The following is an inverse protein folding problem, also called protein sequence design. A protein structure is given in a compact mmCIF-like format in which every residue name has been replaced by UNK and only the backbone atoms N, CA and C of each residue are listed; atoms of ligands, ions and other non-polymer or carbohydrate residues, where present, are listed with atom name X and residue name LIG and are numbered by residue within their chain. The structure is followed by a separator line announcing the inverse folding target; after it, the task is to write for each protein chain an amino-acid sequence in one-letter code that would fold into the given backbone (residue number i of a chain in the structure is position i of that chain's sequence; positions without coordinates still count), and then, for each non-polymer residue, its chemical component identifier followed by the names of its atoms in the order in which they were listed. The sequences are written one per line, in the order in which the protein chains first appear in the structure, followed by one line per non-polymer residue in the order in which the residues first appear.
data_IF_528013631745
#
_entry.id   IF_528013631745
#
_cell.length_a   1.000
_cell.length_b   1.000
_cell.length_c   1.000
_cell.angle_alpha   90.00
_cell.angle_beta   90.00
_cell.angle_gamma   90.00
#
_symmetry.space_group_name_H-M   'P 1'
#
loop_
_entity.id
_entity.type
_entity.pdbx_description
1 polymer ?
#
# COMPACT_ATOMS: atom_id res chain seq x y z
N UNK A 1 5.79 -21.87 22.29
CA UNK A 1 4.75 -21.49 22.12
C UNK A 1 3.99 -22.00 20.49
N UNK A 2 3.54 -23.26 20.58
CA UNK A 2 2.70 -23.68 19.09
C UNK A 2 1.50 -23.41 19.04
N UNK A 3 1.74 -22.29 17.67
CA UNK A 3 0.07 -21.45 17.43
C UNK A 3 -0.28 -22.94 16.33
N UNK A 4 -1.67 -23.50 17.00
CA UNK A 4 -2.79 -24.33 16.29
C UNK A 4 -3.46 -23.56 15.36
N UNK A 5 -3.09 -23.81 13.79
CA UNK A 5 -4.15 -23.31 12.97
C UNK A 5 -5.58 -23.94 13.02
N UNK A 6 -6.42 -23.57 14.05
CA UNK A 6 -7.93 -24.31 13.85
C UNK A 6 -8.29 -24.72 12.28
N UNK A 7 -8.97 -26.04 12.12
CA UNK A 7 -9.11 -26.30 11.07
C UNK A 7 -10.58 -26.01 10.69
N UNK A 8 -10.48 -24.41 10.18
CA UNK A 8 -11.64 -24.32 9.44
C UNK A 8 -11.46 -25.24 7.89
N UNK A 9 -12.59 -25.80 7.57
CA UNK A 9 -13.14 -26.44 6.44
C UNK A 9 -12.14 -26.63 5.29
N UNK A 10 -11.00 -27.26 5.37
CA UNK A 10 -9.96 -27.13 3.90
C UNK A 10 -10.80 -26.81 2.46
N UNK A 11 -12.10 -27.24 2.31
CA UNK A 11 -12.59 -26.63 1.30
C UNK A 11 -13.12 -25.35 1.31
N UNK A 12 -13.14 -24.58 1.64
CA UNK A 12 -13.94 -23.15 2.03
C UNK A 12 -12.66 -22.32 1.90
N UNK A 13 -11.49 -22.89 2.63
CA UNK A 13 -10.13 -22.07 1.99
C UNK A 13 -9.50 -22.36 1.10
N UNK A 14 -9.47 -23.39 0.04
CA UNK A 14 -9.54 -23.34 -1.10
C UNK A 14 -10.09 -22.55 -2.26
N UNK A 15 -11.47 -22.39 -2.06
CA UNK A 15 -12.00 -21.21 -2.84
C UNK A 15 -11.75 -20.06 -3.13
N UNK A 16 -10.68 -19.30 -2.11
CA UNK A 16 -10.98 -17.76 -2.12
C UNK A 16 -9.41 -17.31 -2.03
N UNK A 17 -8.37 -17.21 -2.81
CA UNK A 17 -7.58 -16.76 -2.75
C UNK A 17 -6.82 -15.39 -1.95
N UNK A 18 -7.98 -14.57 -1.70
CA UNK A 18 -7.68 -13.06 -1.35
C UNK A 18 -8.33 -13.35 0.39
N UNK A 19 -9.18 -14.25 0.69
CA UNK A 19 -9.22 -14.48 2.22
C UNK A 19 -8.02 -15.06 2.81
N UNK A 20 -7.54 -15.89 1.65
CA UNK A 20 -6.09 -16.66 2.73
C UNK A 20 -4.78 -15.20 3.17
N UNK A 21 -4.98 -14.59 1.74
CA UNK A 21 -4.35 -13.51 1.85
C UNK A 21 -3.83 -12.27 2.90
N UNK A 22 -5.92 -12.17 2.85
CA UNK A 22 -5.80 -11.05 4.35
C UNK A 22 -5.51 -11.94 5.61
N UNK A 23 -5.75 -12.83 6.02
CA UNK A 23 -5.89 -13.94 7.09
C UNK A 23 -4.28 -14.12 7.59
N UNK A 24 -3.65 -14.40 6.49
CA UNK A 24 -2.18 -14.41 7.05
C UNK A 24 -1.62 -13.11 7.03
N UNK A 25 -1.93 -11.70 6.48
CA UNK A 25 -1.02 -10.48 6.80
C UNK A 25 -1.46 -9.95 8.05
N UNK A 26 -2.81 -10.42 8.73
CA UNK A 26 -3.25 -10.41 9.81
C UNK A 26 -2.72 -10.89 10.76
N UNK A 27 -2.38 -12.14 10.97
CA UNK A 27 -1.43 -12.86 11.50
C UNK A 27 -0.11 -12.32 11.56
N UNK A 28 0.60 -12.01 10.85
CA UNK A 28 2.30 -11.63 10.55
C UNK A 28 2.07 -10.09 10.98
N UNK A 29 1.24 -9.46 10.78
CA UNK A 29 0.93 -8.17 11.78
C UNK A 29 0.55 -8.24 12.96
N UNK A 30 -0.28 -9.11 13.93
CA UNK A 30 -0.23 -9.44 15.12
C UNK A 30 0.84 -9.86 15.89
N UNK A 31 1.82 -11.21 15.05
CA UNK A 31 3.04 -11.49 15.47
C UNK A 31 4.01 -10.38 15.83
N UNK A 32 4.38 -9.32 15.23
CA UNK A 32 5.33 -8.40 14.61
C UNK A 32 4.60 -7.58 15.97
N UNK A 33 3.94 -7.05 16.25
CA UNK A 33 3.56 -5.68 17.08
C UNK A 33 3.95 -6.64 18.35
N UNK A 34 3.44 -8.44 18.25
CA UNK A 34 3.49 -8.88 19.84
C UNK A 34 5.05 -9.03 20.10
N UNK A 35 5.88 -9.66 19.27
CA UNK A 35 7.31 -9.61 19.33
C UNK A 35 7.97 -8.54 19.76
N UNK A 36 7.48 -7.33 19.19
CA UNK A 36 7.96 -5.99 19.27
C UNK A 36 7.43 -5.57 20.77
N UNK A 37 6.13 -5.69 21.37
CA UNK A 37 6.04 -5.06 22.44
C UNK A 37 6.29 -5.78 24.22
N UNK A 38 6.41 -7.37 23.56
CA UNK A 38 6.46 -8.54 24.59
C UNK A 38 7.78 -9.08 24.92
N UNK A 39 8.55 -9.16 23.71
CA UNK A 39 9.99 -9.76 23.65
C UNK A 39 11.14 -8.14 23.53
N UNK A 40 10.79 -7.24 23.15
CA UNK A 40 11.43 -6.23 22.85
C UNK A 40 11.17 -4.89 22.81
N UNK A 41 10.54 -4.71 24.15
CA UNK A 41 10.59 -3.97 24.81
C UNK A 41 10.28 -2.64 23.68
N UNK A 42 8.69 -2.74 23.28
CA UNK A 42 8.02 -2.01 22.25
C UNK A 42 8.77 -2.17 20.62
N UNK A 43 9.87 -1.98 20.26
CA UNK A 43 10.48 -2.08 18.78
C UNK A 43 11.47 -2.87 18.75
N UNK A 44 11.36 -3.58 17.63
CA UNK A 44 11.65 -4.85 17.02
C UNK A 44 13.12 -4.56 17.04
N UNK A 45 14.25 -5.11 17.24
CA UNK A 45 15.64 -4.86 17.14
C UNK A 45 15.95 -4.97 15.34
N UNK A 46 15.30 -4.99 14.32
CA UNK A 46 15.77 -5.02 12.93
C UNK A 46 14.33 -4.39 12.28
N UNK A 47 14.53 -3.53 11.50
CA UNK A 47 13.44 -2.91 10.84
C UNK A 47 12.56 -4.15 9.89
N UNK A 48 11.20 -4.05 10.39
CA UNK A 48 10.47 -5.19 8.83
C UNK A 48 9.60 -4.37 8.18
N UNK A 49 10.15 -4.44 6.64
CA UNK A 49 9.62 -3.74 5.53
C UNK A 49 8.14 -4.66 4.96
N UNK A 50 6.89 -4.44 5.14
CA UNK A 50 5.88 -5.38 4.28
C UNK A 50 5.50 -4.54 3.16
N UNK A 51 5.75 -5.21 1.96
CA UNK A 51 5.75 -5.05 0.83
C UNK A 51 4.14 -5.83 0.25
N UNK A 52 3.36 -4.83 -0.12
CA UNK A 52 1.75 -5.71 -0.16
C UNK A 52 1.22 -5.29 -1.63
N UNK A 53 1.94 -5.85 -2.50
CA UNK A 53 1.84 -5.72 -3.62
C UNK A 53 0.25 -5.89 -4.30
N UNK A 54 -0.44 -5.50 -4.88
CA UNK A 54 -2.14 -5.76 -5.43
C UNK A 54 -2.60 -5.49 -4.27
N UNK A 55 -2.78 -4.53 -3.39
CA UNK A 55 -3.24 -4.51 -1.70
C UNK A 55 -5.09 -4.50 -1.83
N UNK A 56 -5.66 -3.83 -3.22
CA UNK A 56 -7.01 -4.14 -3.33
C UNK A 56 -7.22 -5.46 -3.56
N UNK A 57 -6.68 -6.27 -4.31
CA UNK A 57 -7.12 -7.35 -4.50
C UNK A 57 -6.58 -8.52 -2.98
N UNK A 58 -5.99 -8.39 -2.18
CA UNK A 58 -5.93 -9.15 -1.34
C UNK A 58 -7.11 -9.36 -0.67
N UNK A 59 -8.08 -8.05 -0.25
CA UNK A 59 -9.52 -7.95 0.88
C UNK A 59 -9.22 -7.11 1.87
N UNK A 60 -10.19 -6.23 2.31
CA UNK A 60 -9.89 -5.69 3.37
C UNK A 60 -9.03 -6.04 4.87
N UNK A 61 -7.74 -5.94 4.83
CA UNK A 61 -7.54 -6.22 5.81
C UNK A 61 -8.07 -4.98 7.33
N UNK A 62 -8.83 -6.12 8.38
CA UNK A 62 -9.55 -5.17 9.96
C UNK A 62 -8.84 -4.41 9.97
N UNK A 63 -9.01 -2.93 10.53
CA UNK A 63 -8.31 -1.92 11.35
C UNK A 63 -6.68 -1.34 10.50
N UNK A 64 -6.40 -1.63 9.44
CA UNK A 64 -5.37 -1.38 8.99
C UNK A 64 -5.13 0.51 9.02
N UNK A 65 -6.20 1.04 9.18
CA UNK A 65 -5.61 2.63 9.67
C UNK A 65 -5.43 2.77 10.49
N UNK A 66 -5.49 2.05 11.61
CA UNK A 66 -5.39 2.06 12.83
C UNK A 66 -3.46 1.22 13.24
N UNK A 67 -3.11 0.29 12.19
CA UNK A 67 -2.13 -0.40 12.24
C UNK A 67 -0.73 0.50 11.64
N UNK A 68 -1.34 1.27 10.23
CA UNK A 68 -0.57 2.41 10.16
C UNK A 68 -0.61 3.40 10.93
N UNK A 69 -0.96 3.59 11.76
CA UNK A 69 -1.01 4.72 12.37
C UNK A 69 0.03 4.64 13.76
N UNK A 70 -0.01 2.84 13.95
CA UNK A 70 0.93 2.56 15.09
C UNK A 70 2.18 1.99 14.99
N UNK A 71 2.27 1.06 13.69
CA UNK A 71 3.46 0.28 13.57
C UNK A 71 4.79 0.94 13.21
N UNK A 72 4.92 2.09 13.03
CA UNK A 72 6.16 3.31 12.62
C UNK A 72 7.21 3.09 14.46
N UNK A 73 6.67 3.40 15.48
CA UNK A 73 7.39 3.49 17.15
C UNK A 73 7.88 1.70 17.52
N UNK A 74 7.15 0.60 16.52
CA UNK A 74 7.77 -1.00 16.57
C UNK A 74 8.70 -1.37 15.65
N UNK A 75 9.29 0.02 14.80
CA UNK A 75 10.26 -0.47 13.59
C UNK A 75 9.49 -1.37 12.44
N UNK A 76 8.24 -0.97 12.27
CA UNK A 76 7.59 -1.71 11.04
C UNK A 76 7.32 -0.94 10.01
N UNK A 77 6.99 -1.09 9.27
CA UNK A 77 6.97 -0.13 8.10
C UNK A 77 5.91 -0.90 6.50
N UNK A 78 4.87 -0.84 6.16
CA UNK A 78 4.14 -1.34 5.14
C UNK A 78 4.29 -0.15 3.63
N UNK A 79 4.14 -0.61 2.56
CA UNK A 79 4.17 -0.20 1.48
C UNK A 79 3.21 -1.24 1.17
N UNK A 80 2.21 0.13 0.46
CA UNK A 80 1.17 -0.46 -0.21
C UNK A 80 0.83 -0.34 -1.80
N UNK A 81 0.53 -1.06 -2.50
CA UNK A 81 0.75 -1.02 -4.02
C UNK A 81 -0.74 -0.95 -4.43
N UNK A 82 -0.66 -0.12 -5.27
CA UNK A 82 -2.39 0.15 -5.77
C UNK A 82 -2.13 0.49 -7.63
N UNK A 83 -3.05 -0.22 -7.92
CA UNK A 83 -3.41 0.33 -9.48
C UNK A 83 -4.29 1.98 -9.46
N UNK A 84 -4.89 2.11 -8.12
CA UNK A 84 -5.75 3.32 -8.66
C UNK A 84 -6.06 3.62 -6.62
N UNK A 85 -6.63 5.04 -6.05
CA UNK A 85 -6.78 4.92 -5.17
C UNK A 85 -8.10 5.27 -4.76
N UNK A 86 -8.92 4.72 -5.99
CA UNK A 86 -10.37 5.12 -5.83
C UNK A 86 -10.59 3.10 -5.16
N UNK A 87 -9.67 2.04 -6.02
CA UNK A 87 -9.61 0.84 -5.30
C UNK A 87 -9.56 0.84 -3.85
N UNK A 88 -8.30 1.57 -3.11
CA UNK A 88 -8.60 1.85 -1.49
C UNK A 88 -9.77 2.09 -1.26
N UNK A 89 -10.36 3.08 -1.39
CA UNK A 89 -11.74 3.87 -1.18
C UNK A 89 -13.28 2.97 -1.44
N UNK A 90 -12.71 2.41 -2.53
CA UNK A 90 -14.25 1.06 -2.65
C UNK A 90 -13.62 0.15 -1.20
N UNK A 91 -12.78 -0.34 -0.58
CA UNK A 91 -12.96 -1.62 0.44
C UNK A 91 -12.96 -0.66 1.95
N UNK A 92 -12.39 0.41 1.68
CA UNK A 92 -11.99 1.22 3.44
C UNK A 92 -13.17 2.08 3.41
N UNK A 93 -13.99 2.93 2.15
CA UNK A 93 -14.65 4.16 2.75
C UNK A 93 -13.59 5.07 2.93
N UNK A 94 -14.54 5.58 4.43
CA UNK A 94 -13.92 6.64 4.78
C UNK A 94 -12.77 6.50 5.50
N UNK A 95 -12.26 5.23 6.15
CA UNK A 95 -10.88 5.16 6.71
C UNK A 95 -9.74 4.75 5.38
N UNK A 96 -10.04 5.33 4.42
CA UNK A 96 -9.00 5.47 3.24
C UNK A 96 -8.48 6.51 3.47
N UNK A 97 -8.68 7.47 3.44
CA UNK A 97 -7.88 9.26 3.53
C UNK A 97 -6.92 8.86 4.77
N UNK A 98 -7.59 7.99 5.77
CA UNK A 98 -6.53 7.62 6.98
C UNK A 98 -5.74 7.25 6.88
N UNK A 99 -5.43 6.13 6.13
CA UNK A 99 -4.45 4.99 5.95
C UNK A 99 -3.43 6.04 5.04
N UNK A 100 -4.05 6.62 3.56
CA UNK A 100 -3.07 7.27 2.75
C UNK A 100 -2.72 8.81 3.84
N UNK A 101 -3.18 9.14 4.68
CA UNK A 101 -2.90 10.60 5.70
C UNK A 101 -1.23 9.91 6.32
N UNK A 102 -1.78 8.44 7.09
CA UNK A 102 -0.71 7.98 7.39
C UNK A 102 0.53 7.67 6.35
N UNK A 103 0.44 7.12 5.69
CA UNK A 103 1.82 7.24 4.66
C UNK A 103 2.72 8.68 4.65
N UNK A 104 3.84 8.41 4.69
CA UNK A 104 4.64 9.93 4.87
C UNK A 104 5.62 9.64 3.31
N UNK A 105 5.72 8.63 2.62
CA UNK A 105 5.71 8.73 1.34
C UNK A 105 4.53 8.16 0.56
N UNK A 106 4.42 9.10 -0.59
CA UNK A 106 3.66 8.64 -1.93
C UNK A 106 4.24 8.63 -3.33
N UNK A 107 4.76 7.41 -3.92
CA UNK A 107 5.06 7.42 -5.60
C UNK A 107 3.80 7.06 -6.60
N UNK A 108 3.74 7.87 -7.27
CA UNK A 108 3.19 8.14 -8.67
C UNK A 108 3.85 7.86 -9.46
N UNK A 109 3.53 6.11 -10.48
CA UNK A 109 4.19 5.44 -11.14
C UNK A 109 3.71 5.99 -12.92
N UNK A 110 2.38 6.28 -12.83
CA UNK A 110 1.56 7.14 -13.88
C UNK A 110 0.48 6.14 -13.99
N UNK A 111 -0.78 6.60 -14.41
CA UNK A 111 -2.00 5.88 -14.45
C UNK A 111 -3.56 6.71 -15.18
N UNK A 112 -3.88 6.87 -15.20
CA UNK A 112 -5.37 7.01 -16.03
C UNK A 112 -6.23 7.48 -15.09
N UNK A 113 -6.34 6.96 -14.35
CA UNK A 113 -7.43 6.80 -13.10
C UNK A 113 -8.26 8.52 -13.21
N UNK A 114 -9.18 9.06 -13.30
CA UNK A 114 -9.42 10.02 -12.90
C UNK A 114 -9.58 10.85 -11.66
N UNK A 115 -9.80 10.22 -10.57
CA UNK A 115 -9.90 10.61 -9.21
C UNK A 115 -8.60 10.37 -8.70
N UNK A 116 -7.86 9.03 -8.87
CA UNK A 116 -6.00 9.54 -8.38
C UNK A 116 -5.36 10.58 -9.68
N UNK A 117 -5.86 11.12 -10.75
CA UNK A 117 -5.20 12.32 -11.19
C UNK A 117 -5.39 13.40 -10.24
N UNK A 118 -6.86 13.59 -10.33
CA UNK A 118 -7.37 14.84 -9.36
C UNK A 118 -6.81 15.24 -7.98
N UNK A 119 -6.97 13.91 -7.68
CA UNK A 119 -6.39 14.16 -5.92
C UNK A 119 -4.80 14.58 -5.73
N UNK A 120 -4.27 13.75 -7.22
CA UNK A 120 -2.64 13.83 -7.15
C UNK A 120 -2.73 15.58 -7.24
N UNK A 121 -3.29 15.67 -8.77
CA UNK A 121 -3.35 17.45 -8.97
C UNK A 121 -3.21 18.20 -7.89
N UNK A 122 -4.19 18.19 -7.46
CA UNK A 122 -4.20 19.24 -6.00
C UNK A 122 -3.56 18.89 -5.09
N UNK A 123 -2.83 18.04 -4.66
CA UNK A 123 -1.81 17.51 -3.82
C UNK A 123 -0.57 18.15 -4.23
N UNK A 124 -0.46 18.09 -5.34
CA UNK A 124 0.90 18.99 -5.75
C UNK A 124 1.46 20.47 -5.32
N UNK A 125 -0.27 20.95 -5.64
CA UNK A 125 -0.54 22.79 -5.42
C UNK A 125 -0.19 23.25 -7.08
N UNK A 126 -0.65 24.80 -6.46
CA UNK A 126 -0.56 25.83 -7.18
C UNK A 126 0.65 26.41 -7.84
N UNK A 127 1.22 27.21 -8.62
CA UNK A 127 2.27 28.09 -9.29
C UNK A 127 1.47 28.95 -9.38
N UNK A 128 1.82 29.90 -9.34
CA UNK A 128 1.11 32.12 -9.21
C UNK A 128 2.25 32.22 -11.14
N UNK A 129 1.44 32.27 -11.61
CA UNK A 129 1.31 33.10 -13.30
C UNK A 129 1.12 34.23 -13.24
N UNK A 130 2.09 35.21 -13.96
CA UNK A 130 1.96 36.66 -13.91
C UNK A 130 0.94 36.47 -15.60
N UNK A 131 -0.11 36.85 -15.91
CA UNK A 131 -1.07 37.31 -16.97
C UNK A 131 -0.79 38.67 -17.53
N UNK A 132 -0.59 38.60 -18.74
CA UNK A 132 -1.07 40.17 -19.27
C UNK A 132 -2.11 40.44 -20.20
N UNK A 133 -3.27 40.93 -20.01
CA UNK A 133 -4.37 41.25 -20.73
C UNK A 133 -4.23 42.18 -21.41
N UNK A 134 -4.02 42.66 -22.94
CA UNK A 134 -3.56 43.85 -23.78
C UNK A 134 -5.62 44.02 -23.83
N UNK A 135 -6.22 45.06 -23.76
CA UNK A 135 -7.53 45.15 -24.44
C UNK A 135 -7.06 46.49 -25.44
N UNK A 136 -7.55 46.08 -26.20
CA UNK A 136 -7.53 47.46 -27.48
C UNK A 136 -8.85 47.80 -28.05
N UNK A 137 -9.12 49.29 -27.34
CA UNK A 137 -10.27 49.86 -27.52
C UNK A 137 -10.00 50.58 -29.31
N UNK A 138 -10.80 50.29 -29.92
CA UNK A 138 -10.85 51.20 -31.33
C UNK A 138 -11.43 52.19 -31.14
N UNK A 139 -11.40 53.38 -30.70
CA UNK A 139 -12.60 54.52 -30.64
C UNK A 139 -11.91 55.75 -31.23
N UNK A 140 -12.53 56.65 -31.08
CA UNK A 140 -11.78 57.91 -31.41
C UNK A 140 -10.51 58.18 -31.37
N UNK A 141 -10.01 57.56 -29.39
CA UNK A 141 -8.85 57.53 -29.81
C UNK A 141 -8.49 56.10 -29.37
N UNK A 142 -7.45 55.87 -29.84
CA UNK A 142 -7.06 54.30 -29.23
C UNK A 142 -6.23 54.26 -28.02
N UNK A 143 -6.52 53.79 -26.74
CA UNK A 143 -6.53 53.17 -25.66
C UNK A 143 -6.09 52.08 -25.75
N UNK A 144 -4.73 52.09 -24.90
CA UNK A 144 -4.13 50.64 -24.52
C UNK A 144 -4.30 50.52 -23.42
N UNK A 145 -5.03 49.61 -22.41
CA UNK A 145 -5.00 49.48 -21.36
C UNK A 145 -4.09 47.84 -20.98
N UNK A 146 -3.07 47.67 -20.11
CA UNK A 146 -2.38 46.77 -19.79
C UNK A 146 -2.91 46.25 -18.08
N UNK A 147 -3.90 44.92 -18.23
CA UNK A 147 -4.23 44.75 -17.12
C UNK A 147 -4.16 43.91 -16.64
N UNK A 148 -2.43 43.62 -15.43
CA UNK A 148 -2.12 42.97 -14.38
C UNK A 148 -2.76 41.67 -13.96
N UNK A 149 -2.69 40.53 -14.23
CA UNK A 149 -3.75 39.65 -13.01
C UNK A 149 -2.16 38.31 -12.67
N UNK A 150 -2.46 38.28 -11.58
CA UNK A 150 -1.94 36.97 -10.80
C UNK A 150 -3.04 35.81 -10.97
N UNK A 151 -2.86 34.75 -11.39
CA UNK A 151 -3.61 33.44 -11.48
C UNK A 151 -3.03 32.72 -10.81
N UNK A 152 -3.39 31.63 -10.05
CA UNK A 152 -3.34 30.46 -9.62
C UNK A 152 -3.52 28.88 -10.73
N UNK A 153 -1.83 28.55 -11.61
CA UNK A 153 -2.03 27.52 -11.96
C UNK A 153 -1.80 26.40 -11.36
N UNK A 154 -2.50 25.17 -11.29
CA UNK A 154 -2.37 23.90 -10.95
C UNK A 154 -0.78 24.06 -11.59
N UNK A 155 0.35 22.98 -10.46
CA UNK A 155 1.72 22.69 -10.90
C UNK A 155 1.26 21.63 -12.11
N UNK A 156 0.63 20.60 -12.06
CA UNK A 156 0.01 19.82 -12.71
C UNK A 156 -0.74 19.64 -13.41
N UNK A 157 -1.29 19.69 -14.16
CA UNK A 157 -3.16 19.53 -14.40
C UNK A 157 -3.32 18.23 -14.46
N UNK A 158 -4.27 17.57 -14.89
CA UNK A 158 -5.35 16.91 -14.84
C UNK A 158 -4.83 15.54 -15.93
N UNK A 159 -4.58 16.54 -17.32
CA UNK A 159 -4.12 16.06 -18.69
C UNK A 159 -2.62 15.85 -18.62
N UNK A 160 -1.98 16.49 -18.26
CA UNK A 160 -0.25 16.69 -17.81
C UNK A 160 -0.25 15.44 -17.16
N UNK A 161 -0.28 14.93 -16.13
CA UNK A 161 -0.76 13.92 -15.60
C UNK A 161 -0.98 12.52 -16.10
N UNK A 162 -1.81 12.91 -16.98
CA UNK A 162 -2.43 11.30 -18.05
C UNK A 162 -1.85 10.88 -18.91
N UNK A 163 -0.63 12.42 -19.39
CA UNK A 163 0.54 11.61 -20.22
C UNK A 163 1.73 11.64 -19.92
N UNK A 164 1.75 11.55 -18.48
CA UNK A 164 3.50 11.41 -17.67
C UNK A 164 3.87 10.23 -18.60
N UNK A 165 5.40 10.98 -19.40
CA UNK A 165 6.36 9.95 -19.81
C UNK A 165 6.49 8.78 -18.79
N UNK A 166 6.50 7.38 -19.40
CA UNK A 166 6.73 6.21 -18.56
C UNK A 166 8.01 5.69 -17.61
N UNK A 167 9.05 6.74 -18.39
CA UNK A 167 9.79 6.63 -17.57
C UNK A 167 9.75 7.75 -16.62
N UNK A 168 9.10 8.24 -16.06
CA UNK A 168 9.22 9.21 -14.78
C UNK A 168 7.90 8.84 -13.78
N UNK A 169 8.14 9.64 -12.73
CA UNK A 169 7.76 9.04 -11.61
C UNK A 169 7.22 10.57 -10.57
N UNK A 170 6.44 10.98 -10.31
CA UNK A 170 6.55 11.75 -9.07
C UNK A 170 6.31 11.65 -7.62
N UNK A 171 7.40 11.79 -7.12
CA UNK A 171 7.49 11.09 -5.47
C UNK A 171 7.17 12.57 -4.51
N UNK A 172 6.23 12.29 -3.75
CA UNK A 172 5.51 13.28 -2.20
C UNK A 172 6.15 12.29 -1.26
N UNK A 173 7.24 13.22 -0.53
CA UNK A 173 7.17 13.15 0.86
C UNK A 173 6.98 14.26 1.98
N UNK A 174 6.06 13.58 3.06
CA UNK A 174 6.09 14.37 3.59
C UNK A 174 7.08 15.39 4.52
N UNK A 175 6.28 16.61 4.46
CA UNK A 175 7.77 17.75 4.69
C UNK A 175 8.16 18.64 3.64
N UNK A 176 8.40 17.77 2.41
CA UNK A 176 9.05 17.91 1.34
C UNK A 176 8.82 18.39 0.43
N UNK A 177 8.69 19.22 -0.89
CA UNK A 177 8.01 19.54 -1.99
C UNK A 177 7.92 18.36 -2.89
N UNK A 178 7.03 18.55 -3.92
CA UNK A 178 6.80 17.09 -4.55
C UNK A 178 8.17 17.50 -5.44
N UNK A 179 8.77 16.00 -5.93
CA UNK A 179 9.66 15.22 -6.87
C UNK A 179 8.80 14.94 -8.21
N UNK A 180 9.60 15.69 -9.06
CA UNK A 180 9.65 14.84 -10.78
C UNK A 180 11.02 14.26 -10.82
N UNK A 181 10.84 12.94 -11.02
CA UNK A 181 12.22 12.41 -10.78
C UNK A 181 11.40 10.65 -11.80
N UNK A 182 12.72 10.72 -12.80
CA UNK A 182 13.24 9.32 -13.19
C UNK A 182 13.16 7.98 -12.94
N UNK A 183 12.31 7.08 -13.18
CA UNK A 183 12.40 5.48 -12.32
C UNK A 183 13.68 5.12 -12.78
N UNK A 184 13.87 4.11 -11.62
CA UNK A 184 14.93 3.48 -12.05
C UNK A 184 15.19 2.31 -12.41
N UNK A 185 15.99 2.50 -13.71
CA UNK A 185 15.91 1.32 -14.64
C UNK A 185 16.52 0.09 -13.90
N UNK A 186 15.65 -1.19 -12.96
CA UNK A 186 16.13 -2.16 -12.50
C UNK A 186 17.24 -3.43 -13.53
N UNK A 187 17.31 -2.88 -14.55
CA UNK A 187 18.48 -3.59 -15.35
C UNK A 187 19.83 -3.21 -14.71
N UNK A 188 20.11 -1.50 -14.35
CA UNK A 188 21.27 -1.87 -13.40
C UNK A 188 21.81 -2.26 -12.37
N UNK A 189 20.49 -2.55 -11.42
CA UNK A 189 20.93 -3.01 -10.20
C UNK A 189 22.01 -4.04 -10.47
N UNK A 190 22.58 -4.09 -9.09
CA UNK A 190 23.69 -5.31 -9.24
C UNK A 190 23.61 -6.60 -8.94
N UNK A 191 21.80 -6.91 -8.52
CA UNK A 191 21.65 -7.75 -8.25
C UNK A 191 20.70 -8.35 -9.35
N UNK A 192 20.25 -7.54 -10.37
CA UNK A 192 19.41 -7.72 -11.84
C UNK A 192 19.83 -9.67 -11.91
N UNK A 193 20.71 -9.56 -12.17
CA UNK A 193 21.39 -10.95 -12.84
C UNK A 193 21.40 -12.08 -11.99
N UNK A 194 19.95 -11.82 -10.62
CA UNK A 194 19.86 -13.07 -9.78
C UNK A 194 18.46 -13.27 -10.26
N UNK A 195 17.49 -12.33 -11.06
CA UNK A 195 15.89 -11.88 -11.04
C UNK A 195 16.00 -13.42 -12.31
N UNK A 196 14.71 -13.80 -12.35
CA UNK A 196 14.20 -14.50 -13.30
C UNK A 196 14.34 -14.25 -14.89
N UNK A 197 13.57 -12.43 -14.59
CA UNK A 197 13.88 -11.36 -15.85
C UNK A 197 15.22 -11.95 -16.52
N UNK A 198 16.34 -11.66 -16.33
CA UNK A 198 17.60 -11.65 -16.73
C UNK A 198 17.90 -13.59 -17.17
N UNK A 199 17.86 -14.06 -16.25
CA UNK A 199 17.64 -15.86 -16.49
C UNK A 199 16.61 -16.32 -16.02
N UNK A 200 15.89 -17.14 -16.56
CA UNK A 200 14.75 -18.28 -16.80
C UNK A 200 15.16 -19.34 -15.49
N UNK A 201 16.57 -19.21 -15.76
CA UNK A 201 16.98 -20.73 -14.29
C UNK A 201 16.85 -19.82 -12.95
N UNK A 202 16.77 -18.61 -12.79
CA UNK A 202 17.06 -17.88 -11.08
C UNK A 202 15.74 -17.75 -10.99
N UNK A 203 14.53 -18.26 -11.87
CA UNK A 203 13.02 -18.61 -11.13
C UNK A 203 12.99 -19.10 -10.34
N UNK A 204 12.00 -19.05 -8.95
CA UNK A 204 12.19 -19.84 -7.96
C UNK A 204 10.78 -20.89 -7.58
N UNK A 205 12.00 -22.20 -7.49
CA UNK A 205 10.62 -23.50 -7.88
C UNK A 205 10.87 -23.50 -6.32
N UNK A 206 9.42 -23.25 -6.26
CA UNK A 206 8.11 -23.70 -4.85
C UNK A 206 8.43 -24.99 -4.49
N UNK A 207 8.16 -25.55 -5.38
CA UNK A 207 7.91 -27.17 -5.14
C UNK A 207 8.97 -27.60 -4.42
N UNK A 208 10.20 -27.41 -5.55
CA UNK A 208 11.47 -27.67 -4.49
C UNK A 208 11.86 -27.28 -3.79
N UNK A 209 11.89 -25.79 -3.08
CA UNK A 209 11.93 -25.31 -1.58
C UNK A 209 10.97 -26.03 -0.55
N UNK A 210 9.84 -26.15 -0.39
CA UNK A 210 8.95 -26.82 -0.01
C UNK A 210 9.33 -28.85 0.82
N UNK A 211 9.77 -29.70 -0.82
CA UNK A 211 10.13 -30.28 -0.48
C UNK A 211 11.53 -30.83 0.16
N UNK A 212 12.44 -29.47 0.27
CA UNK A 212 13.55 -29.26 0.98
C UNK A 212 13.41 -29.14 2.20
N UNK A 213 12.89 -27.99 2.33
CA UNK A 213 12.33 -27.13 4.03
C UNK A 213 11.83 -27.97 4.72
N UNK A 214 10.67 -28.19 4.01
CA UNK A 214 9.24 -29.24 4.74
C UNK A 214 9.55 -30.28 5.28
N UNK A 215 10.48 -31.12 5.02
CA UNK A 215 11.28 -32.21 5.76
C UNK A 215 10.58 -32.30 6.99
N UNK A 216 9.54 -32.97 7.89
CA UNK A 216 9.64 -32.95 9.17
C UNK A 216 10.57 -33.97 10.38
N UNK A 217 11.38 -32.65 10.91
CA UNK A 217 12.67 -33.48 11.76
C UNK A 217 11.57 -34.29 12.65
N UNK A 218 12.01 -36.28 12.02
CA UNK A 218 11.07 -36.79 12.87
C UNK A 218 11.25 -37.58 14.45
N UNK A 219 11.51 -36.45 14.88
CA UNK A 219 11.79 -36.25 16.32
C UNK A 219 10.54 -35.69 17.34
N UNK A 220 9.87 -35.14 16.64
CA UNK A 220 8.56 -34.43 18.00
C UNK A 220 7.65 -35.24 17.88
N UNK A 221 7.43 -36.23 18.46
CA UNK A 221 5.81 -36.73 18.61
C UNK A 221 5.39 -35.57 19.89
N UNK A 222 4.36 -35.47 18.89
CA UNK A 222 2.92 -33.99 19.67
C UNK A 222 2.20 -35.49 20.17
N UNK A 223 2.29 -35.17 21.82
CA UNK A 223 0.82 -35.45 22.34
C UNK A 223 -0.54 -34.72 21.70
N UNK A 224 -0.98 -35.34 20.83
CA UNK A 224 -2.26 -34.83 20.69
C UNK A 224 -3.52 -35.14 21.36
N UNK A 225 -3.79 -34.20 22.97
CA UNK A 225 -5.29 -34.35 23.29
C UNK A 225 -6.17 -33.86 22.61
N UNK A 226 -7.56 -34.92 22.96
CA UNK A 226 -8.49 -34.59 22.35
C UNK A 226 -9.34 -34.10 23.00
N UNK A 227 -9.63 -32.79 23.26
CA UNK A 227 -10.87 -32.11 24.04
C UNK A 227 -12.04 -32.29 23.85
N UNK A 228 -13.00 -33.12 24.18
CA UNK A 228 -14.08 -33.51 24.27
C UNK A 228 -14.87 -32.19 24.78
N UNK A 229 -15.46 -31.21 23.87
CA UNK A 229 -16.25 -30.14 24.11
C UNK A 229 -17.49 -31.08 24.43
N UNK A 230 -17.83 -31.25 25.81
CA UNK A 230 -19.53 -31.50 26.03
C UNK A 230 -20.54 -30.57 25.61
N UNK A 231 -21.14 -30.84 24.67
CA UNK A 231 -22.19 -29.52 24.80
C UNK A 231 -23.24 -29.68 26.12
N UNK A 232 -23.08 -28.80 26.84
CA UNK A 232 -24.29 -28.84 27.51
C UNK A 232 -23.83 -27.15 28.17
N UNK A 233 -24.80 -26.69 27.55
CA UNK A 233 -25.21 -25.42 28.48
C UNK A 233 -26.37 -24.65 27.57
N UNK A 234 -27.87 -25.09 27.59
CA UNK A 234 -28.80 -24.30 27.35
C UNK A 234 -28.92 -23.34 28.44
N UNK A 235 -28.99 -21.92 28.49
CA UNK A 235 -29.20 -20.99 29.29
C UNK A 235 -30.94 -20.59 29.24
N UNK A 236 -31.58 -21.59 29.94
CA UNK A 236 -32.74 -21.27 30.66
C UNK A 236 -33.41 -19.60 30.46
N UNK A 237 -34.21 -19.35 29.72
CA UNK A 237 -35.36 -18.20 29.94
C UNK A 237 -35.75 -17.68 31.16
N UNK A 238 -35.41 -16.48 32.07
CA UNK A 238 -36.09 -16.35 32.92
C UNK A 238 -37.31 -15.54 32.94
N UNK A 239 -38.46 -16.11 33.19
CA UNK A 239 -39.85 -15.04 33.45
C UNK A 239 -39.94 -13.80 33.58
#
# INVERSE_FOLDING_TARGET
MSVRFGRGSAETYRRNPARRGVSYLIQLFNLLCEKADDVYGGRLPVHVRCLIDECANIGQIPKLEKLMATIRSREISACLVLQAQSQLKAIYKDNADTIIGNCDCSIFLGGKEPTTLKELSASLGKETIDTFNTGESRGREVSHSLNYQKLGKALMDVDELAVLDGGKCILQLRGVRPFLSDKFDITRHPNYKFLADCDKKNAFDLERFLSTKLKPKSTEVYDVYEVDVSEDADPADPE
#
